data_IF_436564815078
#
_entry.id   IF_436564815078
#
_cell.length_a   1.000
_cell.length_b   1.000
_cell.length_c   1.000
_cell.angle_alpha   90.00
_cell.angle_beta   90.00
_cell.angle_gamma   90.00
#
_symmetry.space_group_name_H-M   'P 1'
#
loop_
_entity.id
_entity.type
_entity.pdbx_description
1 polymer ?
#
# COMPACT_ATOMS: atom_id res chain seq x y z
N UNK A 1 -5.94 -7.77 9.24
CA UNK A 1 -5.15 -6.39 8.21
C UNK A 1 -3.93 -7.48 7.77
N UNK A 2 -3.41 -7.30 6.56
CA UNK A 2 -2.44 -7.45 6.05
C UNK A 2 -1.23 -6.84 6.85
N UNK A 3 0.00 -7.63 6.47
CA UNK A 3 1.09 -6.77 6.97
C UNK A 3 1.57 -6.18 5.87
N UNK A 4 2.76 -5.27 6.23
CA UNK A 4 3.85 -4.66 5.36
C UNK A 4 4.40 -4.74 4.33
N UNK A 5 4.04 -6.45 4.26
CA UNK A 5 4.47 -7.21 2.88
C UNK A 5 2.99 -7.03 1.96
N UNK A 6 2.28 -7.76 2.39
CA UNK A 6 1.09 -7.17 1.26
C UNK A 6 1.30 -5.57 0.70
N UNK A 7 1.27 -5.23 1.55
CA UNK A 7 0.94 -3.42 1.64
C UNK A 7 2.25 -2.82 -0.08
N UNK A 8 3.52 -3.52 0.80
CA UNK A 8 4.57 -3.20 0.26
C UNK A 8 4.88 -3.55 -1.22
N UNK A 9 3.60 -4.59 -1.75
CA UNK A 9 4.18 -5.02 -2.90
C UNK A 9 2.99 -4.90 -3.85
N UNK A 10 1.72 -4.56 -3.57
CA UNK A 10 0.82 -4.41 -3.81
C UNK A 10 1.02 -2.71 -4.29
N UNK A 11 1.54 -1.88 -3.27
CA UNK A 11 2.14 -0.73 -4.17
C UNK A 11 3.09 -0.48 -5.10
N UNK A 12 3.95 -1.85 -5.08
CA UNK A 12 5.15 -1.62 -6.07
C UNK A 12 4.53 -2.17 -7.25
N UNK A 13 3.84 -2.60 -7.37
CA UNK A 13 2.79 -3.26 -8.35
C UNK A 13 1.97 -2.28 -9.02
N UNK A 14 1.16 -1.66 -8.44
CA UNK A 14 0.57 -0.28 -8.58
C UNK A 14 1.13 0.56 -9.06
N UNK A 15 2.81 1.23 -9.04
CA UNK A 15 3.74 2.07 -9.64
C UNK A 15 4.38 0.83 -11.49
N UNK A 16 4.56 -0.17 -10.99
CA UNK A 16 5.01 -1.24 -12.42
C UNK A 16 3.74 -0.83 -13.52
N UNK A 17 2.21 -0.76 -12.66
CA UNK A 17 1.08 -1.20 -13.53
C UNK A 17 1.07 0.54 -14.45
N UNK A 18 1.11 1.67 -13.66
CA UNK A 18 0.63 2.98 -14.07
C UNK A 18 2.24 3.58 -15.12
N UNK A 19 3.17 2.94 -14.58
CA UNK A 19 4.49 3.41 -15.44
C UNK A 19 4.06 2.17 -16.33
N UNK A 20 4.03 2.17 -17.48
CA UNK A 20 3.75 1.52 -19.02
C UNK A 20 5.66 1.43 -19.73
N UNK A 21 6.36 1.91 -19.32
CA UNK A 21 7.76 1.84 -19.44
C UNK A 21 8.73 1.65 -18.51
N UNK A 22 8.81 1.35 -17.36
CA UNK A 22 9.13 1.12 -16.31
C UNK A 22 10.09 -0.83 -16.82
N UNK A 23 11.57 -0.45 -16.19
CA UNK A 23 12.17 -1.96 -16.22
C UNK A 23 12.80 -2.34 -14.36
N UNK A 24 12.30 -3.37 -14.57
CA UNK A 24 12.50 -3.73 -13.23
C UNK A 24 14.08 -3.61 -13.07
N UNK A 25 14.81 -3.48 -13.07
CA UNK A 25 16.16 -3.06 -13.16
C UNK A 25 16.81 -1.51 -13.30
N UNK A 26 15.82 -0.87 -13.73
CA UNK A 26 15.98 0.79 -13.70
C UNK A 26 15.44 1.51 -12.85
N UNK A 27 14.49 1.08 -12.40
CA UNK A 27 13.18 1.69 -11.66
C UNK A 27 12.60 0.98 -10.79
N UNK A 28 13.92 -0.09 -9.75
CA UNK A 28 13.70 -0.62 -8.74
C UNK A 28 13.81 0.59 -7.49
N UNK A 29 14.12 1.91 -7.66
CA UNK A 29 13.91 2.87 -6.47
C UNK A 29 12.59 3.00 -6.87
N UNK A 30 11.54 3.27 -7.63
CA UNK A 30 10.51 3.85 -7.99
C UNK A 30 9.61 2.93 -7.04
N UNK A 31 9.45 1.65 -7.76
CA UNK A 31 9.06 0.25 -7.08
C UNK A 31 9.40 0.73 -5.72
N UNK A 32 10.05 0.40 -5.25
CA UNK A 32 10.53 0.38 -3.33
C UNK A 32 9.74 1.89 -3.10
N UNK A 33 10.16 2.84 -3.23
CA UNK A 33 9.04 4.07 -3.54
C UNK A 33 7.67 4.27 -3.00
N UNK A 34 7.18 2.97 -4.41
CA UNK A 34 6.33 2.90 -4.13
C UNK A 34 5.39 1.68 -3.10
N UNK A 35 6.12 0.49 -2.85
CA UNK A 35 5.91 0.31 -1.46
C UNK A 35 6.23 0.53 -0.48
N UNK A 36 7.23 1.82 0.06
CA UNK A 36 7.03 2.72 0.72
C UNK A 36 6.07 3.39 1.41
N UNK A 37 5.27 3.87 0.16
CA UNK A 37 4.63 4.58 0.37
C UNK A 37 3.13 3.76 0.85
N UNK A 38 2.94 2.96 -0.20
CA UNK A 38 1.96 1.75 0.92
C UNK A 38 2.22 1.48 2.38
N UNK A 39 3.34 1.47 2.86
CA UNK A 39 3.24 1.10 4.08
C UNK A 39 3.43 2.24 5.10
N UNK A 40 3.52 3.56 4.41
CA UNK A 40 3.78 4.60 5.29
C UNK A 40 2.12 4.55 6.16
N UNK A 41 1.06 4.76 5.98
CA UNK A 41 -0.25 4.61 6.91
C UNK A 41 -0.18 4.37 7.73
N UNK A 42 0.78 2.69 8.55
CA UNK A 42 0.59 2.38 9.52
C UNK A 42 1.64 3.00 10.45
N UNK A 43 2.79 3.91 10.25
CA UNK A 43 2.95 4.82 10.82
C UNK A 43 2.75 5.46 12.22
N UNK A 44 1.22 5.17 11.84
CA UNK A 44 0.46 6.04 12.73
C UNK A 44 0.07 4.86 14.02
N UNK A 45 0.90 4.00 13.85
CA UNK A 45 1.16 2.90 15.18
C UNK A 45 2.10 3.83 16.20
N UNK A 46 2.83 4.77 15.67
CA UNK A 46 3.38 5.76 16.54
C UNK A 46 2.65 6.33 17.28
N UNK A 47 1.59 7.02 17.10
CA UNK A 47 0.06 7.33 17.76
C UNK A 47 -0.27 6.16 18.83
N UNK A 48 -0.17 5.28 18.72
CA UNK A 48 -0.32 4.15 19.62
C UNK A 48 0.69 3.57 20.49
N UNK A 49 2.16 3.98 19.96
CA UNK A 49 2.66 3.20 20.92
C UNK A 49 3.61 4.01 21.52
N UNK A 50 4.13 5.42 21.03
CA UNK A 50 4.74 6.26 21.72
C UNK A 50 3.97 7.30 22.12
N UNK A 51 3.00 7.63 21.55
CA UNK A 51 1.89 8.84 22.15
C UNK A 51 0.71 8.10 23.21
N UNK A 52 0.34 7.16 23.06
CA UNK A 52 -0.42 6.36 23.70
C UNK A 52 -1.90 6.82 23.34
N UNK A 53 -2.28 6.94 22.84
CA UNK A 53 -3.28 7.41 21.69
C UNK A 53 -4.15 6.64 21.15
N UNK A 54 -5.32 6.31 22.06
CA UNK A 54 -5.74 5.01 21.65
C UNK A 54 -7.06 5.14 21.07
N UNK A 55 -7.04 4.01 19.54
CA UNK A 55 -7.85 4.52 18.51
C UNK A 55 -7.73 5.26 17.35
N UNK A 56 -6.30 5.47 17.57
CA UNK A 56 -5.76 6.15 16.08
C UNK A 56 -4.94 5.78 15.26
N UNK A 57 -4.55 4.12 15.26
CA UNK A 57 -4.44 3.49 14.17
C UNK A 57 -5.62 3.19 13.53
N UNK A 58 -5.39 2.77 11.95
CA UNK A 58 -6.66 2.93 11.08
C UNK A 58 -6.99 4.32 11.18
N UNK A 59 -7.07 5.08 11.15
CA UNK A 59 -7.76 6.98 11.98
C UNK A 59 -7.09 7.32 10.46
N UNK A 60 -7.29 8.55 10.62
CA UNK A 60 -7.23 9.61 9.26
C UNK A 60 -5.94 9.06 8.40
N UNK A 61 -4.71 8.50 8.51
CA UNK A 61 -3.78 8.02 7.80
C UNK A 61 -3.97 6.77 6.87
N UNK A 62 -5.20 6.39 7.07
CA UNK A 62 -5.98 5.32 6.26
C UNK A 62 -7.01 5.99 4.90
N UNK A 63 -7.22 7.16 5.25
CA UNK A 63 -7.99 7.94 4.33
C UNK A 63 -8.02 8.10 2.60
N UNK A 64 -9.32 8.11 2.37
CA UNK A 64 -8.83 8.68 0.96
C UNK A 64 -8.49 10.24 0.92
N UNK A 65 -9.17 11.02 1.74
CA UNK A 65 -8.71 12.27 2.43
C UNK A 65 -7.34 12.39 2.14
N UNK A 66 -6.63 11.68 2.90
CA UNK A 66 -5.06 11.61 3.26
C UNK A 66 -4.39 11.11 2.26
N UNK A 67 -4.53 10.10 1.26
CA UNK A 67 -4.28 9.80 0.12
C UNK A 67 -4.30 10.74 -1.08
N UNK A 68 -5.49 11.89 -0.92
CA UNK A 68 -5.35 12.84 -2.21
C UNK A 68 -4.64 13.95 -1.50
N UNK A 69 -4.38 14.63 -0.08
CA UNK A 69 -3.14 15.54 0.87
C UNK A 69 -1.37 15.08 0.53
N UNK A 70 -1.82 14.12 0.14
CA UNK A 70 -0.21 13.34 -0.04
C UNK A 70 0.00 13.62 -1.43
N UNK A 71 -0.89 13.28 -2.33
CA UNK A 71 -0.85 12.69 -3.94
C UNK A 71 -1.08 14.41 -4.12
N UNK A 72 -1.08 15.13 -3.75
CA UNK A 72 -1.26 16.81 -3.38
C UNK A 72 0.14 17.38 -3.24
N UNK A 73 0.78 16.94 -2.32
CA UNK A 73 2.23 17.18 -1.54
C UNK A 73 3.35 17.11 -2.20
N UNK A 74 3.06 15.64 -3.22
CA UNK A 74 3.72 14.55 -4.07
C UNK A 74 3.85 15.54 -5.57
N UNK A 75 2.59 16.13 -5.93
CA UNK A 75 2.45 16.58 -7.11
C UNK A 75 3.59 18.15 -7.03
N UNK A 76 3.29 18.76 -5.26
CA UNK A 76 3.89 19.99 -5.22
C UNK A 76 5.44 20.21 -5.32
N UNK A 77 6.01 19.23 -5.05
CA UNK A 77 7.34 18.45 -5.00
C UNK A 77 8.30 18.09 -6.11
N UNK A 78 7.10 17.24 -6.65
CA UNK A 78 7.73 16.88 -8.06
C UNK A 78 7.40 17.17 -9.36
N UNK A 79 6.46 18.33 -9.29
CA UNK A 79 6.00 18.86 -10.15
C UNK A 79 5.25 17.82 -11.70
N UNK A 80 4.49 19.29 -12.78
CA UNK A 80 4.35 18.29 -13.84
C UNK A 80 4.81 17.31 -14.59
N UNK A 81 6.10 17.23 -14.43
CA UNK A 81 6.87 16.59 -15.37
C UNK A 81 6.99 15.19 -15.28
N UNK A 82 6.78 14.75 -13.52
CA UNK A 82 6.80 13.81 -12.91
C UNK A 82 5.05 13.41 -12.54
N UNK A 83 4.42 14.05 -13.30
CA UNK A 83 2.92 13.68 -12.78
C UNK A 83 2.23 12.09 -12.46
N UNK A 84 2.74 11.74 -14.37
CA UNK A 84 2.48 10.06 -13.68
C UNK A 84 3.29 9.43 -12.66
N UNK A 85 4.05 9.71 -12.00
CA UNK A 85 4.90 8.92 -10.92
C UNK A 85 3.78 9.68 -9.36
N UNK A 86 3.79 10.78 -9.79
CA UNK A 86 2.80 11.38 -8.73
C UNK A 86 1.65 10.57 -8.80
N UNK A 87 1.11 10.24 -9.64
CA UNK A 87 -0.19 9.71 -9.44
C UNK A 87 0.08 8.61 -8.63
N UNK A 88 0.98 7.41 -9.60
CA UNK A 88 1.09 6.06 -9.26
C UNK A 88 1.76 5.70 -8.05
N UNK A 89 2.14 7.17 -7.03
CA UNK A 89 2.67 6.99 -5.98
C UNK A 89 1.57 7.44 -4.68
N UNK A 90 0.72 8.20 -5.22
CA UNK A 90 -0.72 8.32 -4.42
C UNK A 90 -2.14 7.62 -4.55
N UNK A 91 -1.86 6.40 -5.74
CA UNK A 91 -2.60 5.16 -6.02
C UNK A 91 -2.05 3.94 -4.82
N UNK A 92 -0.29 3.95 -5.13
CA UNK A 92 -0.03 3.23 -3.64
C UNK A 92 -0.03 3.33 -2.50
N UNK A 93 -0.12 5.30 -2.26
CA UNK A 93 -0.74 5.34 -0.64
C UNK A 93 -2.00 5.03 -0.67
N UNK A 94 -2.95 4.59 -1.26
CA UNK A 94 -4.00 4.88 -1.02
C UNK A 94 -4.84 3.07 -1.17
N UNK A 95 -3.73 2.52 -1.58
CA UNK A 95 -4.07 1.24 -2.05
C UNK A 95 -4.10 -0.03 -0.46
N UNK A 96 -3.00 1.35 0.61
CA UNK A 96 -3.09 0.32 1.78
C UNK A 96 -5.04 0.81 2.55
N UNK A 97 -5.17 1.89 2.60
CA UNK A 97 -6.52 1.92 3.67
C UNK A 97 -7.86 0.97 2.78
N UNK A 98 -7.57 1.07 1.22
CA UNK A 98 -8.45 -0.09 0.52
C UNK A 98 -8.53 -1.16 0.63
N UNK A 99 -7.09 -1.61 0.79
CA UNK A 99 -6.36 -3.39 0.82
C UNK A 99 -6.76 -3.76 2.47
N UNK A 100 -6.73 -2.70 3.67
CA UNK A 100 -7.66 -2.95 4.80
C UNK A 100 -8.93 -2.85 5.36
N UNK A 101 -9.60 -2.29 4.33
CA UNK A 101 -11.36 -2.00 4.32
C UNK A 101 -11.88 -3.30 3.64
N UNK A 102 -10.90 -3.85 2.81
CA UNK A 102 -11.02 -4.99 1.78
C UNK A 102 -10.75 -6.68 2.51
N UNK A 103 -10.02 -6.16 3.33
CA UNK A 103 -9.80 -7.37 3.99
C UNK A 103 -10.10 -7.56 5.63
N UNK A 104 -10.12 -6.35 6.20
CA UNK A 104 -10.62 -6.52 7.76
C UNK A 104 -12.23 -7.31 7.88
N UNK A 105 -12.10 -8.21 8.66
CA UNK A 105 -13.76 -8.74 9.03
C UNK A 105 -13.83 -8.41 10.77
N UNK A 106 -12.46 -8.84 11.37
CA UNK A 106 -13.02 -8.88 12.63
C UNK A 106 -12.58 -7.66 13.47
N UNK A 107 -11.22 -6.96 13.03
CA UNK A 107 -10.48 -5.51 13.78
C UNK A 107 -12.00 -4.38 13.69
N UNK A 108 -11.31 -3.05 14.43
CA UNK A 108 -12.27 -1.83 14.10
C UNK A 108 -12.52 -1.34 12.97
N UNK A 109 -12.04 -1.55 11.32
CA UNK A 109 -12.15 -1.31 10.17
C UNK A 109 -11.83 -0.09 9.84
N UNK A 110 -11.87 0.73 9.45
CA UNK A 110 -10.93 2.03 8.98
C UNK A 110 -11.76 3.25 8.39
N UNK A 111 -11.26 4.45 8.55
CA UNK A 111 -12.01 5.39 8.76
C UNK A 111 -11.68 5.85 7.24
N UNK A 112 -12.37 5.28 6.14
CA UNK A 112 -12.03 5.57 5.03
C UNK A 112 -12.14 6.93 4.36
N UNK A 113 -13.28 7.51 4.82
CA UNK A 113 -14.18 8.80 4.81
C UNK A 113 -14.13 10.34 5.64
N UNK A 114 -12.85 10.12 6.63
CA UNK A 114 -12.18 10.82 7.56
C UNK A 114 -11.89 12.20 6.55
N UNK A 115 -11.91 13.65 6.79
CA UNK A 115 -12.43 14.17 8.20
C UNK A 115 -14.32 13.85 7.63
N UNK A 116 -15.07 13.95 6.94
CA UNK A 116 -16.17 13.93 6.90
C UNK A 116 -16.75 13.21 7.32
N UNK A 117 -16.45 11.92 8.11
CA UNK A 117 -17.14 10.95 8.88
C UNK A 117 -15.71 10.32 9.21
N UNK A 118 -16.17 9.71 10.57
CA UNK A 118 -15.22 9.11 11.68
C UNK A 118 -15.78 7.36 11.78
N UNK A 119 -16.95 7.20 10.88
CA UNK A 119 -17.11 5.51 10.58
C UNK A 119 -16.17 4.50 10.70
N UNK A 120 -15.98 3.70 10.77
CA UNK A 120 -15.13 2.53 10.47
C UNK A 120 -16.18 1.37 9.50
N UNK A 121 -15.22 1.83 8.27
CA UNK A 121 -16.10 0.53 7.08
C UNK A 121 -15.14 -1.00 7.47
N UNK A 122 -15.71 -1.96 6.56
CA UNK A 122 -15.25 -3.13 6.46
C UNK A 122 -15.45 -3.81 5.68
N UNK A 123 -14.85 -4.66 5.17
CA UNK A 123 -16.14 -5.99 3.95
C UNK A 123 -15.48 -7.11 4.21
N UNK A 124 -14.28 -7.45 4.49
CA UNK A 124 -13.73 -8.78 4.98
C UNK A 124 -14.25 -10.05 3.61
N UNK A 125 -13.50 -9.65 2.78
CA UNK A 125 -14.09 -10.58 1.58
C UNK A 125 -12.73 -11.58 1.54
N UNK A 126 -11.36 -11.48 2.72
CA UNK A 126 -10.02 -11.96 2.47
C UNK A 126 -10.12 -12.43 4.08
N UNK A 127 -9.86 -13.73 4.22
CA UNK A 127 -9.92 -13.59 5.93
C UNK A 127 -8.61 -14.56 6.43
N UNK A 128 -7.44 -15.05 5.19
CA UNK A 128 -6.15 -15.41 5.71
C UNK A 128 -5.51 -14.32 6.41
N UNK A 129 -5.78 -13.27 5.54
CA UNK A 129 -4.84 -11.94 5.94
C UNK A 129 -5.20 -11.00 7.18
N UNK A 130 -5.99 -11.63 7.99
CA UNK A 130 -6.40 -10.88 9.64
C UNK A 130 -5.41 -12.15 10.44
N UNK A 131 -4.98 -11.19 11.40
CA UNK A 131 -3.90 -11.71 11.96
C UNK A 131 -5.22 -11.30 13.92
N UNK A 132 -5.40 -12.44 13.99
CA UNK A 132 -5.96 -12.75 15.10
C UNK A 132 -5.48 -11.62 16.72
N UNK A 133 -6.14 -10.96 17.39
CA UNK A 133 -5.61 -10.33 18.27
C UNK A 133 -4.65 -10.90 19.68
N UNK A 134 -3.50 -10.60 19.74
CA UNK A 134 -2.44 -11.07 20.57
C UNK A 134 -1.16 -11.33 20.35
N UNK A 135 -0.37 -10.68 19.57
CA UNK A 135 0.60 -10.84 18.65
C UNK A 135 1.53 -11.47 19.81
N UNK A 136 2.73 -12.82 19.11
CA UNK A 136 4.05 -13.06 19.42
C UNK A 136 5.01 -12.68 17.96
N UNK A 137 6.34 -12.41 18.34
CA UNK A 137 7.11 -12.53 17.39
C UNK A 137 6.72 -13.23 16.71
N UNK A 138 6.95 -15.09 17.28
CA UNK A 138 7.08 -15.80 15.75
C UNK A 138 5.43 -15.60 15.14
N UNK A 139 4.55 -15.16 15.16
CA UNK A 139 3.45 -14.95 14.74
C UNK A 139 3.34 -13.94 13.65
N UNK A 140 4.04 -12.70 14.34
CA UNK A 140 4.40 -11.79 12.99
C UNK A 140 5.38 -12.09 11.93
N UNK A 141 6.32 -12.90 12.10
CA UNK A 141 7.32 -13.49 11.39
C UNK A 141 6.31 -14.65 10.03
N UNK A 142 5.83 -15.61 10.95
CA UNK A 142 5.29 -16.87 9.89
C UNK A 142 3.80 -15.85 9.27
N UNK A 143 3.54 -14.73 9.66
CA UNK A 143 2.32 -14.34 8.57
C UNK A 143 3.13 -13.25 7.56
N UNK A 144 4.10 -12.54 8.10
CA UNK A 144 4.53 -12.20 7.07
C UNK A 144 5.35 -13.28 6.20
N UNK A 145 5.97 -14.21 6.26
CA UNK A 145 6.63 -15.10 5.37
C UNK A 145 4.92 -15.66 4.46
N UNK A 146 3.86 -15.64 4.58
CA UNK A 146 2.88 -16.19 4.03
C UNK A 146 2.42 -15.12 3.25
N UNK A 147 2.55 -14.14 3.26
CA UNK A 147 2.74 -12.70 2.77
C UNK A 147 3.41 -11.92 1.50
N UNK A 148 4.61 -12.71 2.28
CA UNK A 148 5.71 -13.08 1.44
C UNK A 148 5.39 -13.74 0.18
N UNK A 149 5.21 -15.12 0.54
CA UNK A 149 4.89 -15.94 -0.53
C UNK A 149 3.63 -16.02 -0.95
N UNK A 150 2.63 -15.11 -0.99
CA UNK A 150 1.66 -14.84 -1.59
C UNK A 150 1.41 -13.77 -2.37
N UNK A 151 1.73 -12.74 -2.06
CA UNK A 151 2.45 -11.14 -2.52
C UNK A 151 3.62 -10.79 -3.39
N UNK A 152 4.45 -11.19 -3.06
CA UNK A 152 5.61 -11.47 -4.40
C UNK A 152 5.23 -12.22 -5.50
N UNK A 153 5.20 -13.59 -5.39
CA UNK A 153 4.37 -13.86 -6.62
C UNK A 153 3.63 -13.54 -7.55
N UNK A 154 2.61 -12.68 -7.10
CA UNK A 154 2.07 -11.98 -7.50
C UNK A 154 2.89 -10.51 -8.72
N UNK A 155 2.90 -10.51 -7.79
CA UNK A 155 4.18 -8.71 -8.04
C UNK A 155 4.84 -9.18 -9.02
N UNK A 156 5.59 -10.64 -8.89
CA UNK A 156 6.68 -10.65 -10.02
C UNK A 156 5.73 -11.27 -11.22
N UNK A 157 4.82 -11.67 -11.37
CA UNK A 157 3.79 -11.83 -12.18
C UNK A 157 3.52 -10.80 -13.42
N UNK A 158 3.02 -9.77 -12.49
CA UNK A 158 2.57 -8.45 -12.96
C UNK A 158 3.76 -7.68 -13.21
N UNK A 159 4.79 -7.97 -12.95
CA UNK A 159 6.08 -7.61 -13.70
C UNK A 159 6.74 -8.25 -14.87
N UNK A 160 6.31 -9.49 -15.03
CA UNK A 160 6.48 -10.61 -15.43
C UNK A 160 5.73 -10.25 -17.43
N UNK A 161 4.31 -10.44 -16.73
CA UNK A 161 3.42 -9.68 -17.94
C UNK A 161 3.50 -8.44 -18.50
N UNK A 162 3.82 -7.22 -17.35
CA UNK A 162 4.22 -6.26 -17.86
C UNK A 162 5.59 -6.17 -19.44
N UNK A 163 6.78 -6.84 -19.30
CA UNK A 163 7.53 -6.78 -20.17
C UNK A 163 7.25 -7.86 -21.11
N UNK A 164 6.58 -8.53 -21.10
CA UNK A 164 6.26 -9.33 -22.31
C UNK A 164 5.10 -8.87 -23.10
N UNK A 165 3.91 -8.03 -22.60
CA UNK A 165 3.16 -6.80 -23.07
C UNK A 165 3.39 -5.64 -24.07
N UNK A 166 4.19 -4.86 -23.18
CA UNK A 166 5.56 -4.32 -23.65
C UNK A 166 6.50 -4.17 -23.75
N UNK A 167 7.05 -5.10 -25.06
CA UNK A 167 8.81 -5.34 -25.67
C UNK A 167 9.41 -3.92 -25.37
N UNK A 168 10.31 -3.75 -24.95
CA UNK A 168 11.53 -2.87 -25.72
C UNK A 168 11.28 -2.60 -27.39
N UNK A 169 10.61 -1.51 -27.50
CA UNK A 169 11.15 -1.77 -29.03
C UNK A 169 12.71 -1.16 -28.92
N UNK A 170 13.78 -2.11 -29.39
CA UNK A 170 15.07 -1.65 -29.28
C UNK A 170 15.18 -0.57 -30.68
N UNK A 171 15.71 0.31 -29.82
CA UNK A 171 16.08 1.60 -30.82
C UNK A 171 17.46 0.88 -31.18
N UNK A 172 17.34 0.57 -32.47
CA UNK A 172 18.73 0.81 -33.26
C UNK A 172 19.68 2.03 -33.50
#
# INVERSE_FOLDING_TARGET
>A
MPLPVAHGAVGAGLVALVRANSSVRRDWKMLLAGAALAITPDLDFFFLWVLHLRGWHRGFTHSITMAVVVTALLFALLGKRRARDVIAYGLAFLSHGLLDFATTKSAGGVELFWPFSTERFKLGLIDFLELPSGYSISEIIKYSLIELAVFVPVLLLVLLLREYMFPKIRSA
#
